data_IF_295052604915
#
_entry.id   IF_295052604915
#
_cell.length_a   1.000
_cell.length_b   1.000
_cell.length_c   1.000
_cell.angle_alpha   90.00
_cell.angle_beta   90.00
_cell.angle_gamma   90.00
#
_symmetry.space_group_name_H-M   'P 1'
#
loop_
_entity.id
_entity.type
_entity.pdbx_description
1 polymer ?
#
# COMPACT_ATOMS: atom_id res chain seq x y z
N UNK A 1 -17.11 0.94 7.45
CA UNK A 1 -17.16 0.46 6.81
C UNK A 1 -17.52 -1.20 6.44
N UNK A 2 -18.24 -2.36 5.63
CA UNK A 2 -18.15 -3.49 5.47
C UNK A 2 -16.90 -3.44 4.13
N UNK A 3 -16.31 -4.18 4.32
CA UNK A 3 -15.52 -4.70 2.96
C UNK A 3 -16.25 -5.24 2.03
N UNK A 4 -15.83 -4.60 0.49
CA UNK A 4 -16.67 -4.93 -0.49
C UNK A 4 -16.47 -6.51 -0.69
N UNK A 5 -17.73 -6.59 -1.16
CA UNK A 5 -17.98 -8.57 -1.43
C UNK A 5 -17.56 -8.44 -2.48
N UNK A 6 -17.26 -7.62 -3.60
CA UNK A 6 -16.34 -7.68 -4.87
C UNK A 6 -15.04 -8.06 -4.44
N UNK A 7 -14.78 -6.63 -4.06
CA UNK A 7 -12.97 -7.18 -3.65
C UNK A 7 -12.53 -7.93 -2.72
N UNK A 8 -13.22 -8.80 -1.85
CA UNK A 8 -13.51 -10.01 -0.93
C UNK A 8 -13.35 -11.23 -1.98
N UNK A 9 -13.86 -11.39 -2.97
CA UNK A 9 -14.66 -12.63 -3.63
C UNK A 9 -13.30 -12.42 -4.94
N UNK A 10 -12.79 -11.42 -5.60
CA UNK A 10 -11.68 -11.77 -6.34
C UNK A 10 -10.59 -12.05 -5.67
N UNK A 11 -10.14 -11.25 -4.15
CA UNK A 11 -8.70 -12.00 -3.14
C UNK A 11 -8.94 -13.33 -3.37
N UNK A 12 -10.47 -13.62 -3.08
CA UNK A 12 -10.67 -15.10 -2.23
C UNK A 12 -10.04 -15.99 -3.35
N UNK A 13 -10.42 -15.33 -5.15
CA UNK A 13 -10.01 -16.20 -6.34
C UNK A 13 -8.51 -16.19 -6.32
N UNK A 14 -7.89 -15.34 -6.18
CA UNK A 14 -6.84 -14.98 -6.47
C UNK A 14 -5.80 -15.50 -5.35
N UNK A 15 -6.13 -16.18 -4.61
CA UNK A 15 -5.93 -17.27 -3.83
C UNK A 15 -5.10 -18.86 -4.28
N UNK A 16 -6.42 -18.62 -4.77
CA UNK A 16 -6.22 -19.83 -5.41
C UNK A 16 -5.94 -20.26 -6.81
N UNK A 17 -6.50 -19.25 -7.44
CA UNK A 17 -5.90 -18.77 -9.20
C UNK A 17 -4.83 -17.69 -9.09
N UNK A 18 -3.78 -17.78 -9.03
CA UNK A 18 -2.33 -17.04 -9.12
C UNK A 18 -2.65 -16.01 -10.63
N UNK A 19 -2.90 -14.53 -10.58
CA UNK A 19 -3.15 -14.24 -11.54
C UNK A 19 -1.94 -14.20 -12.82
N UNK A 20 -2.21 -13.51 -14.30
CA UNK A 20 -0.75 -13.65 -15.06
C UNK A 20 0.19 -12.64 -14.97
N UNK A 21 -0.69 -11.45 -14.31
CA UNK A 21 0.06 -10.14 -13.89
C UNK A 21 -0.89 -9.36 -12.90
N UNK A 22 -0.30 -8.30 -12.46
CA UNK A 22 -0.34 -7.92 -11.03
C UNK A 22 -2.00 -7.01 -11.37
N UNK A 23 -2.16 -6.82 -12.25
CA UNK A 23 -3.49 -5.81 -12.71
C UNK A 23 -4.71 -6.48 -12.22
N UNK A 24 -4.80 -7.40 -11.95
CA UNK A 24 -6.35 -7.53 -10.81
C UNK A 24 -6.08 -6.96 -9.40
N UNK A 25 -5.00 -7.79 -9.00
CA UNK A 25 -4.65 -7.49 -7.47
C UNK A 25 -4.17 -5.65 -7.27
N UNK A 26 -3.85 -4.75 -8.21
CA UNK A 26 -3.64 -3.57 -8.35
C UNK A 26 -4.89 -2.97 -8.43
N UNK A 27 -5.88 -3.49 -9.51
CA UNK A 27 -6.91 -2.69 -9.21
C UNK A 27 -7.85 -3.09 -7.90
N UNK A 28 -8.08 -4.01 -7.21
CA UNK A 28 -8.68 -4.47 -5.62
C UNK A 28 -7.74 -3.17 -5.15
N UNK A 29 -6.62 -3.84 -4.82
CA UNK A 29 -5.75 -2.63 -3.72
C UNK A 29 -6.33 -1.36 -4.33
N UNK A 30 -6.38 -0.52 -5.43
CA UNK A 30 -6.85 1.25 -5.40
C UNK A 30 -8.40 1.26 -5.25
N UNK A 31 -8.90 -0.25 -5.78
CA UNK A 31 -10.91 -0.15 -5.07
C UNK A 31 -11.04 0.04 -4.04
N UNK A 32 -10.24 -0.74 -2.67
CA UNK A 32 -10.10 -0.85 -1.36
C UNK A 32 -9.63 0.36 -0.63
N UNK A 33 -8.24 1.19 -1.25
CA UNK A 33 -7.79 2.31 -0.87
C UNK A 33 -8.51 4.03 -1.29
N UNK A 34 -9.25 3.76 -2.10
CA UNK A 34 -10.25 4.37 -2.84
C UNK A 34 -11.59 4.83 -1.89
N UNK A 35 -12.17 3.67 -1.34
CA UNK A 35 -12.77 3.32 -0.07
C UNK A 35 -12.65 4.27 1.38
N UNK A 36 -11.51 4.07 1.43
CA UNK A 36 -10.60 4.27 2.69
C UNK A 36 -10.19 5.69 2.78
N UNK A 37 -9.91 6.19 1.79
CA UNK A 37 -9.26 7.79 1.43
C UNK A 37 -9.73 8.06 0.08
N UNK A 38 -11.18 8.78 0.75
CA UNK A 38 -11.86 9.34 -0.08
C UNK A 38 -11.27 11.37 -0.32
N UNK A 39 -11.65 11.13 -1.80
CA UNK A 39 -11.57 13.14 -2.18
C UNK A 39 -11.97 13.87 -1.47
N UNK A 40 -13.44 13.45 -0.96
CA UNK A 40 -13.16 14.60 -0.13
C UNK A 40 -13.14 14.76 1.22
N UNK A 41 -12.18 13.92 1.82
CA UNK A 41 -12.03 13.68 3.12
C UNK A 41 -10.08 14.73 2.63
N UNK A 42 -9.76 14.98 1.45
CA UNK A 42 -8.87 15.40 0.73
C UNK A 42 -7.87 14.53 0.49
N UNK A 43 -8.33 13.58 0.60
CA UNK A 43 -6.84 12.17 -0.20
C UNK A 43 -7.13 11.82 -1.89
N UNK A 44 -5.90 11.62 -2.47
CA UNK A 44 -5.96 11.60 -4.01
C UNK A 44 -5.11 10.54 -3.65
N UNK A 45 -5.43 9.21 -4.76
CA UNK A 45 -4.70 8.19 -5.00
C UNK A 45 -3.63 8.61 -6.15
N UNK A 46 -2.42 8.24 -6.07
CA UNK A 46 -1.70 8.46 -7.65
C UNK A 46 -1.18 6.78 -7.73
N UNK A 47 -1.65 6.12 -9.24
CA UNK A 47 -1.25 4.67 -9.27
C UNK A 47 -0.03 5.17 -10.11
N UNK A 48 1.08 4.38 -9.85
CA UNK A 48 2.47 4.43 -10.48
C UNK A 48 2.64 3.28 -11.10
N UNK A 49 2.61 2.40 -12.12
CA UNK A 49 3.14 1.69 -12.73
C UNK A 49 4.93 1.95 -12.61
N UNK A 50 5.86 1.37 -12.07
CA UNK A 50 7.31 1.66 -12.32
C UNK A 50 8.02 0.64 -12.67
N UNK A 51 8.79 1.43 -13.72
CA UNK A 51 9.78 0.62 -14.72
C UNK A 51 10.70 -0.12 -13.97
N UNK A 52 11.42 1.09 -12.72
CA UNK A 52 12.03 0.38 -11.67
C UNK A 52 12.22 -1.01 -11.61
N UNK A 53 12.19 -2.00 -12.79
CA UNK A 53 12.22 -3.32 -12.51
C UNK A 53 13.65 -3.68 -12.24
N UNK A 54 13.94 -3.54 -11.09
CA UNK A 54 15.18 -4.60 -10.18
C UNK A 54 14.76 -5.56 -10.18
N UNK A 55 15.38 -6.39 -11.59
CA UNK A 55 15.01 -7.82 -11.86
C UNK A 55 14.07 -7.72 -12.49
N UNK A 56 13.34 -6.95 -13.66
CA UNK A 56 12.09 -7.23 -14.84
C UNK A 56 11.31 -7.52 -13.93
N UNK A 57 10.28 -7.38 -13.42
CA UNK A 57 8.99 -7.95 -12.65
C UNK A 57 8.75 -6.31 -12.58
N UNK A 58 7.11 -6.30 -13.00
CA UNK A 58 6.29 -5.34 -13.19
C UNK A 58 5.95 -4.64 -11.59
N UNK A 59 6.18 -3.62 -11.23
CA UNK A 59 6.11 -2.79 -9.93
C UNK A 59 5.07 -2.09 -10.15
N UNK A 60 3.82 -2.65 -8.78
CA UNK A 60 2.43 -1.81 -9.13
C UNK A 60 2.57 -0.93 -8.01
N UNK A 61 2.46 0.44 -7.48
CA UNK A 61 2.48 1.41 -6.99
C UNK A 61 1.37 1.80 -6.90
N UNK A 62 0.67 2.26 -5.41
CA UNK A 62 -0.28 3.29 -5.02
C UNK A 62 0.08 4.44 -4.14
N UNK A 63 0.44 5.61 -4.38
CA UNK A 63 0.81 6.99 -3.28
C UNK A 63 -0.34 7.20 -2.94
N UNK A 64 -0.88 7.13 -1.45
CA UNK A 64 -2.35 8.24 -1.12
C UNK A 64 -1.48 9.43 -1.00
N UNK A 65 -2.33 10.74 -1.45
CA UNK A 65 -1.53 11.97 -1.07
C UNK A 65 -2.64 12.61 -0.45
N UNK A 66 -2.54 13.52 0.81
CA UNK A 66 -3.08 13.97 1.22
C UNK A 66 -2.85 15.60 1.00
N UNK A 67 -4.08 16.36 0.02
CA UNK A 67 -4.00 17.51 -0.27
C UNK A 67 -4.36 18.66 0.76
N UNK A 68 -3.18 19.32 1.00
CA UNK A 68 -3.11 20.54 2.36
C UNK A 68 -3.37 21.77 1.05
N UNK A 69 -4.31 22.85 1.44
CA UNK A 69 -4.80 23.48 0.22
C UNK A 69 -4.04 25.46 0.30
N UNK A 70 -2.84 25.24 1.69
CA UNK A 70 -2.39 26.36 1.44
C UNK A 70 -0.60 26.42 1.69
N UNK A 71 0.59 26.50 1.09
CA UNK A 71 -0.05 26.45 -0.42
C UNK A 71 -0.80 24.89 -0.72
N UNK A 72 -1.28 24.69 -2.36
CA UNK A 72 -1.98 23.58 -2.44
C UNK A 72 -0.61 22.77 -3.21
N UNK A 73 -0.51 21.71 -2.12
CA UNK A 73 0.89 20.44 -2.05
C UNK A 73 -0.02 19.46 -1.63
N UNK A 74 0.76 18.31 -2.37
CA UNK A 74 0.04 16.86 -2.38
C UNK A 74 1.36 16.13 -1.93
N UNK A 75 0.75 16.15 -0.22
CA UNK A 75 1.62 15.11 0.42
C UNK A 75 1.61 13.83 0.71
N UNK A 76 2.22 12.77 -0.41
CA UNK A 76 2.50 11.29 -0.22
C UNK A 76 2.56 10.95 1.63
N UNK A 77 1.57 10.11 2.37
CA UNK A 77 1.08 9.66 3.11
C UNK A 77 1.01 8.29 3.72
N UNK A 78 0.90 7.45 2.70
CA UNK A 78 0.72 6.30 2.55
C UNK A 78 0.98 5.76 1.03
N UNK A 79 2.11 4.24 1.02
CA UNK A 79 2.66 4.04 -0.18
C UNK A 79 2.08 2.66 0.06
N UNK A 80 1.52 2.23 -1.02
CA UNK A 80 1.53 0.51 -1.69
C UNK A 80 1.69 -0.01 -1.94
N UNK A 81 2.52 -1.08 -1.83
CA UNK A 81 3.08 -1.72 -3.54
C UNK A 81 2.62 -2.91 -3.27
N UNK A 82 1.77 -3.55 -4.56
CA UNK A 82 1.39 -4.75 -4.54
C UNK A 82 2.54 -5.33 -5.62
N UNK A 83 2.56 -6.77 -5.51
CA UNK A 83 3.18 -7.78 -5.85
C UNK A 83 2.52 -8.77 -6.60
N UNK A 84 2.35 -9.89 -7.63
CA UNK A 84 1.89 -11.14 -7.35
C UNK A 84 1.99 -12.31 -6.61
N UNK A 85 1.07 -13.21 -6.46
CA UNK A 85 1.24 -14.01 -5.78
C UNK A 85 2.18 -15.13 -6.01
N UNK A 86 2.37 -15.31 -7.27
CA UNK A 86 3.85 -16.14 -7.65
C UNK A 86 5.02 -15.81 -7.16
N UNK A 87 5.40 -15.10 -6.55
CA UNK A 87 6.45 -14.09 -5.56
C UNK A 87 6.95 -14.25 -4.74
N UNK A 88 5.81 -14.91 -3.61
CA UNK A 88 5.61 -15.10 -1.95
C UNK A 88 7.11 -15.81 -1.96
N UNK A 89 7.84 -15.43 -0.25
CA UNK A 89 9.06 -15.39 0.20
C UNK A 89 10.09 -15.03 -0.69
N UNK A 90 10.29 -15.46 -1.63
CA UNK A 90 11.60 -15.11 -2.96
C UNK A 90 11.45 -13.69 -2.80
N UNK A 91 10.90 -12.75 -2.80
CA UNK A 91 10.55 -11.53 -2.59
C UNK A 91 10.50 -10.89 -1.61
N UNK A 92 10.46 -11.23 -0.37
CA UNK A 92 9.89 -10.26 0.63
C UNK A 92 11.88 -9.89 0.82
N UNK A 93 12.68 -9.94 0.74
CA UNK A 93 14.44 -9.24 0.63
C UNK A 93 14.43 -8.01 -0.34
N UNK A 94 13.61 -8.22 -1.33
CA UNK A 94 13.43 -7.46 -2.54
C UNK A 94 12.54 -6.02 -2.17
N UNK A 95 11.17 -6.74 -1.60
CA UNK A 95 10.85 -5.80 -0.94
C UNK A 95 11.06 -4.54 -0.10
N UNK A 96 11.46 -5.26 1.26
CA UNK A 96 11.85 -4.81 2.29
C UNK A 96 13.31 -3.81 1.38
N UNK A 97 14.05 -3.93 0.99
CA UNK A 97 14.64 -2.92 0.51
C UNK A 97 14.25 -1.61 -0.87
N UNK A 98 13.19 -2.20 -1.73
CA UNK A 98 12.46 -1.61 -2.51
C UNK A 98 11.74 -0.52 -1.83
N UNK A 99 11.09 -0.71 -0.57
CA UNK A 99 10.73 -0.06 0.55
C UNK A 99 10.91 1.00 1.03
N UNK A 100 12.15 0.95 1.61
CA UNK A 100 13.07 2.09 1.99
C UNK A 100 13.47 3.58 0.88
N UNK A 101 13.54 2.53 -0.63
CA UNK A 101 13.47 3.92 -1.11
C UNK A 101 12.91 4.45 -1.55
N UNK A 102 11.25 4.19 -1.54
CA UNK A 102 10.43 4.49 -2.26
C UNK A 102 9.79 5.78 -0.86
N UNK A 103 9.89 4.77 0.55
CA UNK A 103 9.49 6.03 1.40
C UNK A 103 10.71 7.26 1.38
N UNK A 104 12.01 7.03 0.72
CA UNK A 104 12.93 7.88 0.91
C UNK A 104 12.56 9.25 -0.33
N UNK A 105 11.43 8.68 -1.28
CA UNK A 105 11.67 9.08 -2.44
C UNK A 105 10.38 9.99 -1.81
N UNK A 106 9.40 9.22 -1.32
CA UNK A 106 8.43 10.20 -0.73
C UNK A 106 8.92 11.54 0.26
N UNK A 107 9.51 10.97 0.83
CA UNK A 107 10.00 12.32 2.12
C UNK A 107 10.87 13.50 1.21
N UNK A 108 11.96 12.88 0.03
CA UNK A 108 12.69 14.03 -0.62
C UNK A 108 11.14 14.76 -1.82
N UNK A 109 10.11 14.03 -1.76
CA UNK A 109 9.49 15.03 -3.13
C UNK A 109 7.92 15.44 -2.20
N UNK A 110 7.94 15.15 -0.74
CA UNK A 110 6.20 15.66 -0.31
C UNK A 110 6.16 15.14 0.76
N UNK A 111 6.56 13.78 1.56
CA UNK A 111 6.09 13.53 2.84
C UNK A 111 7.19 14.78 4.34
N UNK A 112 6.22 14.40 5.26
CA UNK A 112 6.86 15.75 6.01
C UNK A 112 7.73 15.20 7.19
N UNK A 113 6.95 14.22 8.00
CA UNK A 113 7.22 13.52 9.25
C UNK A 113 7.45 11.90 9.38
N UNK A 114 6.66 11.61 8.53
CA UNK A 114 6.38 10.18 8.42
C UNK A 114 5.32 9.60 7.23
N UNK A 115 5.50 8.51 6.72
CA UNK A 115 5.05 8.07 5.41
C UNK A 115 4.68 6.43 6.14
N UNK A 116 3.33 5.93 5.80
CA UNK A 116 2.77 4.61 6.24
C UNK A 116 2.96 4.14 4.49
N UNK A 117 3.26 2.79 5.07
CA UNK A 117 3.10 1.72 3.60
C UNK A 117 2.70 0.65 4.06
N UNK A 118 2.09 0.27 2.48
CA UNK A 118 1.34 -1.07 2.49
C UNK A 118 2.55 -2.22 1.84
N UNK A 119 3.18 -3.12 2.19
CA UNK A 119 3.45 -4.37 1.08
C UNK A 119 2.37 -5.46 0.84
N UNK A 120 1.71 -6.05 -0.41
CA UNK A 120 1.14 -7.06 -1.02
C UNK A 120 1.74 -7.46 -1.74
N UNK A 121 1.85 -8.88 -1.46
CA UNK A 121 2.36 -10.45 -2.48
C UNK A 121 1.22 -11.03 -2.44
N UNK A 122 0.04 -10.93 -3.47
CA UNK A 122 -1.39 -11.42 -3.21
C UNK A 122 -1.80 -11.59 -2.15
N UNK A 123 -2.47 -12.72 -1.76
CA UNK A 123 -3.30 -12.40 -0.91
C UNK A 123 -2.51 -12.14 0.70
N UNK A 124 -0.88 -11.89 0.95
CA UNK A 124 -0.22 -11.86 1.56
C UNK A 124 -0.39 -10.43 1.98
N UNK A 125 -0.12 -9.64 2.94
CA UNK A 125 0.01 -8.29 3.18
C UNK A 125 0.27 -7.82 4.76
N UNK A 126 1.10 -6.72 4.77
CA UNK A 126 1.07 -6.07 5.88
C UNK A 126 1.45 -4.47 5.80
N UNK A 127 1.42 -3.68 7.07
CA UNK A 127 1.37 -2.67 6.75
C UNK A 127 2.81 -2.35 8.00
N UNK A 128 3.19 -0.68 7.59
CA UNK A 128 4.30 -0.28 8.87
C UNK A 128 4.58 1.36 8.31
N UNK A 129 5.59 1.49 9.22
CA UNK A 129 5.82 3.23 9.03
C UNK A 129 7.45 3.65 9.07
N UNK A 130 7.72 4.27 8.31
CA UNK A 130 8.39 5.12 8.36
C UNK A 130 8.72 6.32 8.57
N UNK A 131 9.96 6.86 9.70
CA UNK A 131 10.27 8.74 9.92
C UNK A 131 10.95 8.89 9.04
N UNK A 132 10.88 10.41 9.01
CA UNK A 132 12.29 10.85 8.68
C UNK A 132 13.46 11.10 8.70
N UNK A 133 13.77 10.91 10.13
CA UNK A 133 14.61 11.05 10.67
C UNK A 133 15.87 9.81 10.34
N UNK A 134 15.70 8.93 9.52
CA UNK A 134 16.55 7.90 9.44
C UNK A 134 16.43 6.52 10.01
N UNK A 135 15.39 6.14 10.50
CA UNK A 135 15.22 4.52 11.02
C UNK A 135 14.59 4.19 9.45
N UNK A 136 14.84 2.96 9.39
CA UNK A 136 14.37 1.91 8.61
C UNK A 136 13.02 1.50 8.39
N UNK A 137 12.36 1.75 7.40
CA UNK A 137 10.56 1.26 7.43
C UNK A 137 10.52 0.20 8.32
N UNK A 138 9.59 0.56 9.71
CA UNK A 138 9.31 -0.93 10.47
C UNK A 138 8.05 -1.29 10.10
N UNK A 139 8.00 -2.62 10.09
CA UNK A 139 6.45 -3.51 10.34
C UNK A 139 5.25 -2.70 11.41
N UNK A 140 4.68 -2.66 11.49
CA UNK A 140 3.59 -2.24 12.58
C UNK A 140 3.10 -3.41 12.94
N UNK A 141 3.00 -4.59 11.83
CA UNK A 141 2.12 -6.29 12.00
C UNK A 141 2.97 -7.10 11.47
N UNK A 142 2.70 -8.29 11.83
CA UNK A 142 3.51 -9.02 10.96
C UNK A 142 2.38 -9.61 9.92
N UNK A 143 2.90 -10.27 8.96
CA UNK A 143 1.94 -10.64 7.90
C UNK A 143 0.97 -11.62 8.20
N UNK A 144 -0.03 -10.78 7.35
CA UNK A 144 -1.25 -11.52 7.49
C UNK A 144 -1.12 -12.44 6.33
N UNK A 145 -2.09 -13.53 5.76
CA UNK A 145 -1.90 -14.30 4.74
C UNK A 145 -3.27 -14.34 4.24
N UNK A 146 -4.66 -13.56 4.47
CA UNK A 146 -5.50 -12.90 3.65
C UNK A 146 -5.49 -11.78 4.01
N UNK A 147 -6.34 -11.48 3.24
CA UNK A 147 -6.59 -10.06 3.02
C UNK A 147 -8.51 -9.40 3.59
N UNK A 148 -8.82 -10.81 3.44
CA UNK A 148 -10.23 -10.70 3.25
C UNK A 148 -11.29 -11.24 5.14
N UNK A 149 -10.70 -11.55 5.71
CA UNK A 149 -10.92 -12.26 7.12
C UNK A 149 -11.62 -10.30 7.73
N UNK A 150 -11.42 -11.23 9.27
CA UNK A 150 -11.78 -9.94 10.20
C UNK A 150 -10.45 -9.24 10.90
N UNK A 151 -9.59 -10.12 10.65
CA UNK A 151 -8.44 -9.31 11.55
C UNK A 151 -7.78 -8.50 10.50
N UNK A 152 -7.63 -9.30 9.20
CA UNK A 152 -7.30 -8.16 8.23
C UNK A 152 -8.48 -6.77 8.14
N UNK A 153 -9.23 -6.89 8.74
CA UNK A 153 -10.48 -5.57 8.43
C UNK A 153 -9.86 -4.53 9.57
N UNK A 154 -9.78 -5.02 10.75
CA UNK A 154 -9.36 -4.73 12.03
C UNK A 154 -8.16 -3.69 11.29
N UNK A 155 -7.53 -4.21 11.22
CA UNK A 155 -5.94 -3.73 10.64
C UNK A 155 -6.09 -3.04 9.88
N UNK A 156 -6.36 -2.89 8.48
CA UNK A 156 -6.76 -1.73 7.59
C UNK A 156 -7.42 -0.68 8.33
N UNK A 157 -8.44 -1.18 9.19
CA UNK A 157 -9.13 0.25 10.04
C UNK A 157 -8.56 0.90 11.19
N UNK A 158 -7.34 -0.01 11.75
CA UNK A 158 -6.26 0.81 12.60
C UNK A 158 -5.36 1.85 11.73
N UNK A 159 -4.75 1.35 10.44
CA UNK A 159 -3.83 1.62 9.13
C UNK A 159 -4.65 3.21 9.01
N UNK A 160 -5.89 3.01 8.59
CA UNK A 160 -6.83 4.39 8.04
C UNK A 160 -6.98 5.38 9.17
N UNK A 161 -6.60 4.85 10.31
CA UNK A 161 -6.98 5.81 11.79
C UNK A 161 -5.97 6.10 11.69
N UNK A 162 -4.65 5.75 11.73
CA UNK A 162 -3.31 6.04 11.97
C UNK A 162 -2.83 6.91 11.24
N UNK A 163 -3.11 7.01 9.66
CA UNK A 163 -2.97 7.62 8.43
C UNK A 163 -3.52 8.87 8.68
N UNK A 164 -5.13 8.91 9.14
CA UNK A 164 -5.82 9.98 8.95
C UNK A 164 -5.18 10.67 10.01
N UNK A 165 -4.56 10.43 11.28
CA UNK A 165 -4.25 11.12 12.29
C UNK A 165 -3.10 12.11 12.02
N UNK A 166 -2.16 11.85 11.17
CA UNK A 166 -0.91 12.80 10.13
C UNK A 166 -1.97 14.03 9.61
N UNK A 167 -1.56 14.85 10.60
CA UNK A 167 -1.93 16.42 10.37
C UNK A 167 -0.91 16.83 9.07
#
# INVERSE_FOLDING_TARGET
MPFSTTARTILEYCTTHTPATEDILYGVWTSLLGTLFTPEQGYMLAPRRCDDSDGGIPNAIIEVMKVSPNPLTLRTILIAKIQNTQYWESRIPALQRQLNRYTDGAFSGTAYSKVYWIESIGPHWRYGEKEYEGQDARPLIDWHHTTHDQASFDDLQTLTSLVTALE
#
